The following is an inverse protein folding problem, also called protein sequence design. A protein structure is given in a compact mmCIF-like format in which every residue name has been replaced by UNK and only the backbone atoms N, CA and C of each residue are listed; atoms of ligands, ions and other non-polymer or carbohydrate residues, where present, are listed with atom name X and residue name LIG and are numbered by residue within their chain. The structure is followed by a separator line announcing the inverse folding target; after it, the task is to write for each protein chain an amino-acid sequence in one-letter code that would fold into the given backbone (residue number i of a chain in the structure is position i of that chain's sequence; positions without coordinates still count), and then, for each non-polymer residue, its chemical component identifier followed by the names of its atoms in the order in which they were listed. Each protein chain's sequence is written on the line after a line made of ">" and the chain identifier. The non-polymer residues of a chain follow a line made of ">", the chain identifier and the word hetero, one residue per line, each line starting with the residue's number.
data_IF_825469769720
#
_entry.id   IF_825469769720
#
_cell.length_a   1.000
_cell.length_b   1.000
_cell.length_c   1.000
_cell.angle_alpha   90.00
_cell.angle_beta   90.00
_cell.angle_gamma   90.00
#
_symmetry.space_group_name_H-M   'P 1'
#
loop_
_entity.id
_entity.type
_entity.pdbx_description
1 polymer ?
#
# COMPACT_ATOMS: atom_id res chain seq x y z
N UNK A 1 32.54 25.42 23.21
CA UNK A 1 31.77 24.48 23.58
C UNK A 1 31.26 24.42 22.37
N UNK A 2 31.68 22.99 21.78
CA UNK A 2 31.37 22.45 20.47
C UNK A 2 30.14 22.22 19.93
N UNK A 3 29.23 22.63 18.96
CA UNK A 3 27.97 21.78 18.66
C UNK A 3 28.26 20.69 17.89
N UNK A 4 27.91 19.39 18.76
CA UNK A 4 28.12 18.33 17.94
C UNK A 4 28.13 18.12 16.78
N UNK A 5 29.27 17.64 15.51
CA UNK A 5 28.95 16.66 14.02
C UNK A 5 28.12 15.81 14.62
N UNK A 6 27.28 16.11 13.58
CA UNK A 6 26.06 14.78 13.31
C UNK A 6 26.47 13.89 12.15
N UNK A 7 26.71 12.45 12.63
CA UNK A 7 27.02 11.30 11.66
C UNK A 7 26.02 11.81 10.22
N UNK A 8 26.18 11.49 9.13
CA UNK A 8 25.18 11.67 8.28
C UNK A 8 25.10 10.57 7.41
N UNK A 9 25.75 9.33 7.58
CA UNK A 9 26.17 8.43 6.83
C UNK A 9 26.55 7.09 8.19
N UNK A 10 26.43 6.32 8.22
CA UNK A 10 27.17 5.07 9.33
C UNK A 10 27.09 3.80 8.02
N UNK A 11 27.10 4.14 6.69
CA UNK A 11 27.19 2.86 5.92
C UNK A 11 28.96 2.77 4.56
N UNK A 12 29.00 4.21 4.82
CA UNK A 12 30.30 4.51 3.64
C UNK A 12 31.61 4.71 4.22
N UNK A 13 32.53 3.84 3.63
CA UNK A 13 33.96 4.29 3.97
C UNK A 13 34.57 5.65 4.46
N UNK A 14 33.62 6.69 4.42
CA UNK A 14 34.18 8.29 4.25
C UNK A 14 33.32 8.84 5.17
N UNK A 15 32.35 8.53 6.13
CA UNK A 15 31.83 9.37 7.36
C UNK A 15 31.70 10.65 7.40
N UNK A 16 30.96 11.08 6.81
CA UNK A 16 30.39 12.18 6.69
C UNK A 16 29.68 13.01 8.02
N UNK A 17 30.09 14.56 7.99
CA UNK A 17 29.49 15.22 9.41
C UNK A 17 29.13 16.23 9.20
N UNK A 18 28.17 17.17 9.28
CA UNK A 18 27.48 18.76 9.39
C UNK A 18 27.35 19.58 10.23
N UNK A 19 28.01 20.80 10.35
CA UNK A 19 27.80 21.81 10.84
C UNK A 19 27.46 23.05 10.50
N UNK A 20 26.95 24.22 11.36
CA UNK A 20 26.64 25.58 10.96
C UNK A 20 27.77 26.29 10.90
N UNK A 21 28.93 26.12 11.44
CA UNK A 21 29.78 27.10 11.47
C UNK A 21 31.45 26.37 10.93
N UNK A 22 31.74 26.74 10.20
CA UNK A 22 33.22 27.20 9.92
C UNK A 22 34.43 26.62 11.05
N UNK A 23 34.51 25.89 11.75
CA UNK A 23 35.80 25.56 12.24
C UNK A 23 36.99 24.90 11.00
N UNK A 24 38.12 25.16 11.75
CA UNK A 24 39.47 25.28 10.76
C UNK A 24 39.40 24.16 9.84
N UNK A 25 39.75 24.29 8.51
CA UNK A 25 39.88 23.43 7.12
C UNK A 25 40.74 22.56 7.36
N UNK A 26 40.17 21.01 7.55
CA UNK A 26 40.29 20.09 6.35
C UNK A 26 39.79 19.35 6.28
N UNK A 27 39.33 19.05 4.67
CA UNK A 27 38.28 18.14 4.24
C UNK A 27 36.83 18.27 4.19
N UNK A 28 36.40 19.45 3.70
CA UNK A 28 35.59 20.10 3.16
C UNK A 28 34.90 19.36 2.13
N UNK A 29 33.35 19.08 2.09
CA UNK A 29 33.43 18.62 0.32
C UNK A 29 31.91 18.97 -0.09
N UNK A 30 30.82 19.62 0.47
CA UNK A 30 30.14 20.45 0.28
C UNK A 30 29.25 21.58 1.02
N UNK A 31 28.76 22.42 0.56
CA UNK A 31 28.27 23.58 1.71
C UNK A 31 27.10 23.76 0.87
N UNK A 32 25.56 24.37 1.37
CA UNK A 32 24.38 24.38 0.96
C UNK A 32 23.69 25.33 1.73
N UNK A 33 22.68 25.93 1.71
CA UNK A 33 21.84 26.76 2.55
C UNK A 33 20.72 26.44 2.26
N UNK A 34 20.06 26.45 3.95
CA UNK A 34 18.61 25.93 4.06
C UNK A 34 18.05 27.15 4.85
N UNK A 35 16.77 27.39 4.89
CA UNK A 35 16.26 28.42 5.51
C UNK A 35 17.24 29.30 5.91
N UNK A 36 17.91 29.99 5.59
CA UNK A 36 19.16 31.37 5.63
C UNK A 36 19.89 30.53 6.28
N UNK A 37 20.36 29.31 7.26
CA UNK A 37 21.08 28.85 7.52
C UNK A 37 22.04 28.04 6.60
N UNK A 38 23.75 28.37 6.84
CA UNK A 38 24.62 28.20 5.59
C UNK A 38 25.01 26.64 6.59
N UNK A 39 24.80 25.47 5.90
CA UNK A 39 25.58 23.98 6.44
C UNK A 39 26.68 23.92 5.60
N UNK A 40 27.40 22.81 6.46
CA UNK A 40 29.05 22.49 5.70
C UNK A 40 29.03 21.15 5.79
N UNK A 41 29.64 20.48 5.09
CA UNK A 41 29.23 18.74 5.41
C UNK A 41 30.88 18.82 5.23
N UNK A 42 31.70 17.62 5.69
CA UNK A 42 33.00 17.06 6.20
C UNK A 42 33.30 15.60 5.96
N UNK A 43 34.11 15.27 5.51
CA UNK A 43 34.71 13.97 5.92
C UNK A 43 36.28 13.96 6.72
N UNK A 44 36.27 12.85 7.56
CA UNK A 44 37.81 12.42 8.51
C UNK A 44 38.59 11.84 7.82
N UNK A 45 38.31 11.25 6.43
CA UNK A 45 39.47 10.91 5.83
C UNK A 45 40.36 12.08 6.04
N UNK A 46 41.48 11.43 5.96
CA UNK A 46 42.91 12.39 5.59
C UNK A 46 43.52 12.06 4.33
N UNK A 47 44.22 12.98 3.68
CA UNK A 47 44.44 12.64 2.72
C UNK A 47 43.24 12.52 1.33
N UNK A 48 42.09 12.88 1.52
CA UNK A 48 41.35 12.95 0.30
C UNK A 48 41.63 13.39 -1.12
N UNK A 49 42.15 13.17 -2.09
CA UNK A 49 42.56 13.61 -3.52
C UNK A 49 41.37 14.84 -4.14
N UNK A 50 41.70 15.48 -4.84
CA UNK A 50 40.84 16.48 -5.20
C UNK A 50 39.93 15.70 -6.14
N UNK A 51 39.67 14.90 -6.22
CA UNK A 51 39.05 14.04 -7.78
C UNK A 51 37.81 13.33 -6.75
N UNK A 52 38.41 12.82 -5.37
CA UNK A 52 37.63 12.06 -4.84
C UNK A 52 36.82 13.37 -3.75
N UNK A 53 37.17 14.83 -4.04
CA UNK A 53 36.11 15.46 -2.97
C UNK A 53 35.42 16.48 -3.79
N UNK A 54 35.73 15.95 -5.82
CA UNK A 54 34.56 16.60 -6.59
C UNK A 54 34.02 15.56 -7.01
N UNK A 55 33.49 14.08 -6.30
CA UNK A 55 33.11 13.17 -6.94
C UNK A 55 32.11 13.06 -5.46
N UNK A 56 32.61 13.52 -4.36
CA UNK A 56 31.72 13.73 -3.46
C UNK A 56 30.93 14.93 -3.41
N UNK A 57 31.66 15.65 -3.52
CA UNK A 57 30.98 17.07 -3.81
C UNK A 57 29.31 16.86 -4.83
N UNK A 58 29.88 15.93 -5.73
CA UNK A 58 28.55 15.89 -7.39
C UNK A 58 27.28 14.62 -6.38
N UNK A 59 27.96 13.87 -5.78
CA UNK A 59 27.30 12.93 -5.01
C UNK A 59 26.23 13.60 -4.10
N UNK A 60 26.78 14.07 -3.20
CA UNK A 60 25.76 14.88 -2.17
C UNK A 60 25.46 16.25 -3.08
N UNK A 61 25.48 16.90 -4.11
CA UNK A 61 24.56 17.65 -4.45
C UNK A 61 23.26 17.12 -5.22
N UNK A 62 23.54 16.21 -5.86
CA UNK A 62 22.24 15.32 -6.04
C UNK A 62 21.92 14.76 -5.58
N UNK A 63 21.68 13.85 -4.24
CA UNK A 63 21.41 14.01 -2.71
C UNK A 63 20.37 14.95 -2.60
N UNK A 64 21.46 16.07 -2.11
CA UNK A 64 20.09 17.10 -1.71
C UNK A 64 19.17 17.80 -2.62
N UNK A 65 19.61 17.78 -4.22
CA UNK A 65 18.83 18.50 -5.13
C UNK A 65 17.11 17.50 -5.07
N UNK A 66 17.61 16.47 -5.15
CA UNK A 66 16.59 15.29 -5.08
C UNK A 66 15.72 15.62 -4.03
N UNK A 67 16.50 15.59 -2.48
CA UNK A 67 15.89 15.79 -1.13
C UNK A 67 14.73 17.24 -1.44
N UNK A 68 15.12 18.07 -1.46
CA UNK A 68 14.24 19.27 -1.96
C UNK A 68 13.28 19.14 -2.56
N UNK A 69 13.65 18.76 -3.84
CA UNK A 69 12.22 18.67 -5.12
C UNK A 69 11.15 17.99 -4.29
N UNK A 70 12.03 16.31 -3.65
CA UNK A 70 11.10 15.75 -3.25
C UNK A 70 10.56 15.79 -1.58
N UNK A 71 11.03 16.76 -0.92
CA UNK A 71 10.49 17.49 0.36
C UNK A 71 9.08 18.51 -0.06
N UNK A 72 9.43 19.54 -1.27
CA UNK A 72 8.41 20.13 -1.40
C UNK A 72 7.25 19.22 -1.82
N UNK A 73 7.53 18.36 -3.06
CA UNK A 73 6.49 17.24 -3.41
C UNK A 73 5.57 17.24 -2.34
N UNK A 74 6.11 16.07 -1.62
CA UNK A 74 5.46 15.59 -0.53
C UNK A 74 4.96 16.49 0.31
N UNK A 75 5.15 17.93 0.85
CA UNK A 75 4.48 18.84 1.19
C UNK A 75 3.24 19.42 0.85
N UNK A 76 3.57 19.36 -0.50
CA UNK A 76 2.35 19.94 -1.74
C UNK A 76 1.11 18.65 -1.23
N UNK A 77 1.83 17.69 -1.87
CA UNK A 77 0.60 16.69 -1.89
C UNK A 77 -0.04 16.14 -0.53
N UNK A 78 0.72 16.32 0.65
CA UNK A 78 0.39 16.46 2.02
C UNK A 78 -0.90 17.29 3.03
N UNK A 79 -0.66 18.87 1.55
CA UNK A 79 -1.61 19.78 2.13
C UNK A 79 -3.18 19.43 1.31
N UNK A 80 -2.81 18.58 0.23
CA UNK A 80 -4.19 17.92 -0.80
C UNK A 80 -4.60 17.00 -0.11
N UNK A 81 -3.87 15.91 0.57
CA UNK A 81 -4.31 14.92 1.43
C UNK A 81 -5.22 15.38 2.80
N UNK A 82 -4.21 16.25 3.61
CA UNK A 82 -4.72 16.47 4.81
C UNK A 82 -5.64 17.52 4.69
N UNK A 83 -5.18 18.56 4.02
CA UNK A 83 -6.29 19.67 4.70
C UNK A 83 -7.44 19.37 3.91
N UNK A 84 -8.57 20.71 4.36
CA UNK A 84 -9.85 20.66 3.64
C UNK A 84 -9.88 21.67 2.43
N UNK A 85 -9.48 21.95 1.36
CA UNK A 85 -8.63 22.93 -0.05
C UNK A 85 -10.07 22.35 -0.54
N UNK A 86 -10.60 23.53 -1.26
CA UNK A 86 -11.29 23.70 -2.11
C UNK A 86 -10.94 23.45 -3.43
N UNK A 87 -11.76 23.37 -4.41
CA UNK A 87 -11.19 23.04 -6.02
C UNK A 87 -10.09 23.36 -6.49
N UNK A 88 -9.77 25.18 -6.16
CA UNK A 88 -9.02 26.17 -7.03
C UNK A 88 -7.82 25.67 -6.44
N UNK A 89 -7.88 25.58 -4.68
CA UNK A 89 -6.71 25.53 -3.73
C UNK A 89 -6.26 24.27 -4.58
N UNK A 90 -6.81 22.99 -4.48
CA UNK A 90 -6.14 22.08 -5.27
C UNK A 90 -5.69 22.08 -6.33
N UNK A 91 -6.21 23.14 -7.45
CA UNK A 91 -5.63 23.19 -8.73
C UNK A 91 -4.01 24.48 -8.60
N UNK A 92 -4.22 24.96 -7.59
CA UNK A 92 -3.07 26.09 -7.20
C UNK A 92 -1.85 24.88 -7.22
N UNK A 93 -2.00 24.06 -5.93
CA UNK A 93 -1.08 22.51 -5.38
C UNK A 93 -0.94 21.74 -7.03
N UNK A 94 -1.77 21.50 -7.33
CA UNK A 94 -1.71 19.99 -8.35
C UNK A 94 -0.59 21.19 -9.82
N UNK A 95 -0.94 22.41 -9.91
CA UNK A 95 0.12 23.36 -10.52
C UNK A 95 1.17 23.34 -10.47
N UNK A 96 1.52 23.83 -9.14
CA UNK A 96 3.18 23.87 -8.48
C UNK A 96 3.45 22.54 -8.85
N UNK A 97 3.13 21.58 -8.75
CA UNK A 97 3.82 19.83 -9.18
C UNK A 97 3.67 19.78 -10.96
N UNK A 98 2.76 20.65 -11.93
CA UNK A 98 3.34 20.38 -13.06
C UNK A 98 2.24 19.10 -12.97
N UNK A 99 1.20 19.39 -12.17
CA UNK A 99 0.41 17.92 -12.66
C UNK A 99 -1.14 18.39 -13.53
N UNK A 100 -1.41 18.02 -14.48
CA UNK A 100 -2.57 18.44 -15.40
C UNK A 100 -3.93 17.81 -14.30
N UNK A 101 -4.64 18.73 -14.06
CA UNK A 101 -6.02 18.49 -13.07
C UNK A 101 -7.11 17.49 -14.25
N UNK A 102 -6.84 17.59 -14.88
CA UNK A 102 -7.71 16.62 -16.07
C UNK A 102 -6.98 15.16 -15.70
N UNK A 103 -5.45 14.79 -15.99
CA UNK A 103 -4.78 13.71 -16.27
C UNK A 103 -5.57 12.57 -14.83
N UNK A 104 -5.62 11.58 -15.62
CA UNK A 104 -6.36 9.91 -14.61
C UNK A 104 -5.09 9.75 -13.81
N UNK A 105 -5.50 9.52 -12.72
CA UNK A 105 -4.93 9.38 -11.68
C UNK A 105 -5.38 8.17 -10.74
N UNK A 106 -4.49 7.29 -10.22
CA UNK A 106 -4.71 5.51 -9.39
C UNK A 106 -3.50 5.97 -8.15
N UNK A 107 -4.25 6.18 -7.20
CA UNK A 107 -3.31 5.51 -5.94
C UNK A 107 -2.72 4.67 -5.92
N UNK A 108 -1.23 4.11 -5.61
CA UNK A 108 -0.82 2.96 -5.28
C UNK A 108 -0.45 3.03 -3.60
N UNK A 109 -1.37 3.00 -2.58
CA UNK A 109 -0.84 3.01 -1.31
C UNK A 109 -0.34 1.87 -0.60
N UNK A 110 1.10 2.12 0.45
CA UNK A 110 1.72 0.87 1.00
C UNK A 110 1.53 0.92 2.47
N UNK A 111 1.12 -0.25 2.79
CA UNK A 111 1.62 -0.07 4.05
C UNK A 111 2.74 -1.06 4.41
N UNK A 112 3.23 -0.76 5.69
CA UNK A 112 4.76 -1.11 6.25
C UNK A 112 4.52 -1.41 7.55
N UNK A 113 4.68 -3.16 7.68
CA UNK A 113 4.60 -3.33 8.89
C UNK A 113 5.35 -2.64 10.18
N UNK A 114 6.55 -2.80 9.79
CA UNK A 114 7.89 -2.59 10.41
C UNK A 114 8.63 -0.80 10.44
N UNK A 115 7.66 0.11 11.31
CA UNK A 115 7.77 1.01 11.07
C UNK A 115 9.41 1.90 10.76
N UNK A 116 10.56 1.06 11.73
CA UNK A 116 11.89 1.46 11.43
C UNK A 116 12.39 1.07 10.06
N UNK A 117 11.43 0.67 8.76
CA UNK A 117 12.25 0.18 7.47
C UNK A 117 11.23 0.95 6.62
N UNK A 118 10.46 1.91 7.06
CA UNK A 118 9.28 2.96 5.90
C UNK A 118 10.65 4.19 5.21
N UNK A 119 11.77 4.49 6.21
CA UNK A 119 12.73 5.25 5.60
C UNK A 119 13.69 4.56 4.31
N UNK A 120 13.62 3.35 4.78
CA UNK A 120 14.58 2.26 3.77
C UNK A 120 13.40 2.07 2.35
N UNK A 121 12.21 1.71 2.51
CA UNK A 121 11.30 1.43 1.76
C UNK A 121 11.15 2.75 0.51
N UNK A 122 11.24 3.95 1.44
CA UNK A 122 10.64 5.04 0.87
C UNK A 122 11.57 5.34 -0.31
N UNK A 123 12.99 5.40 0.72
CA UNK A 123 13.73 5.85 -0.56
C UNK A 123 14.22 4.69 -1.43
N UNK A 124 14.20 3.49 -1.05
CA UNK A 124 14.03 2.45 -2.77
C UNK A 124 12.50 3.18 -3.66
N UNK A 125 11.89 3.14 -3.10
CA UNK A 125 10.90 3.63 -4.13
C UNK A 125 11.04 5.42 -4.80
N UNK A 126 11.78 5.92 -4.22
CA UNK A 126 12.07 7.11 -5.09
C UNK A 126 12.99 7.23 -5.79
N UNK A 127 13.84 6.35 -5.48
CA UNK A 127 14.90 6.40 -6.75
C UNK A 127 14.39 5.06 -8.14
N UNK A 128 13.23 4.79 -7.89
CA UNK A 128 12.52 3.88 -9.38
C UNK A 128 11.71 4.96 -10.09
N UNK A 129 12.69 5.29 -11.19
CA UNK A 129 12.50 6.04 -12.54
C UNK A 129 10.97 6.06 -13.14
N UNK A 130 10.02 5.28 -12.33
CA UNK A 130 8.55 5.34 -12.84
C UNK A 130 7.60 5.81 -11.66
N UNK A 131 8.39 6.19 -10.45
CA UNK A 131 7.57 7.09 -9.56
C UNK A 131 8.15 8.88 -9.72
N UNK A 132 6.83 9.56 -9.92
CA UNK A 132 6.62 11.06 -10.09
C UNK A 132 6.56 11.80 -9.06
N UNK A 133 5.49 10.62 -8.67
CA UNK A 133 4.70 11.31 -6.98
C UNK A 133 4.69 10.47 -6.18
N UNK A 134 5.43 10.45 -5.06
CA UNK A 134 5.17 9.93 -3.51
C UNK A 134 4.90 10.89 -2.63
N UNK A 135 4.32 10.02 -1.44
CA UNK A 135 4.40 10.73 -0.12
C UNK A 135 4.49 9.83 0.89
N UNK A 136 4.66 10.65 2.01
CA UNK A 136 4.31 9.92 3.23
C UNK A 136 2.97 10.65 4.22
N UNK A 137 2.22 9.87 4.13
CA UNK A 137 1.22 10.40 5.13
C UNK A 137 1.03 9.95 6.40
N UNK A 138 1.50 8.84 7.33
CA UNK A 138 1.24 8.11 8.34
C UNK A 138 2.36 7.68 8.66
N UNK A 139 2.63 7.17 9.54
CA UNK A 139 3.63 6.85 10.63
C UNK A 139 4.56 5.17 9.75
N UNK A 140 3.44 4.93 9.49
CA UNK A 140 3.62 3.45 7.88
C UNK A 140 3.46 3.54 6.80
N UNK A 141 2.72 4.72 6.67
CA UNK A 141 1.69 4.64 5.39
C UNK A 141 2.64 5.64 4.06
N UNK A 142 3.16 4.80 3.13
CA UNK A 142 3.56 5.40 1.84
C UNK A 142 2.67 5.23 0.52
N UNK A 143 2.28 6.49 0.21
CA UNK A 143 1.55 6.66 -1.01
C UNK A 143 2.25 6.68 -2.42
N UNK A 144 2.12 6.51 -4.05
CA UNK A 144 2.59 6.83 -5.47
C UNK A 144 1.10 7.12 -5.68
N UNK A 145 1.44 8.06 -6.56
CA UNK A 145 0.41 8.66 -7.75
C UNK A 145 0.57 8.23 -8.77
N UNK A 146 0.39 7.52 -9.62
CA UNK A 146 0.37 7.69 -10.59
C UNK A 146 -0.27 7.54 -12.27
N UNK A 147 -0.25 7.80 -13.17
CA UNK A 147 -0.63 8.11 -14.55
C UNK A 147 -1.13 7.07 -15.51
N UNK A 148 -0.48 5.84 -14.86
CA UNK A 148 -0.57 4.42 -15.72
C UNK A 148 -1.81 4.39 -15.81
N UNK A 149 -2.25 2.96 -16.59
CA UNK A 149 -3.71 2.60 -16.84
C UNK A 149 -3.81 1.46 -15.33
N UNK A 150 -4.75 0.75 -15.10
CA UNK A 150 -5.50 0.16 -13.98
C UNK A 150 -4.71 -1.28 -14.08
N UNK A 151 -4.02 -2.13 -15.37
CA UNK A 151 -3.33 -3.19 -15.27
C UNK A 151 -2.15 -2.92 -15.07
N UNK A 152 -1.25 -1.70 -15.90
CA UNK A 152 0.21 -1.36 -15.40
C UNK A 152 0.10 -0.84 -13.92
N UNK A 153 -0.34 -0.27 -12.88
CA UNK A 153 -0.68 -0.04 -11.79
C UNK A 153 -1.07 -1.40 -11.21
N UNK A 154 -1.39 -2.42 -11.28
CA UNK A 154 -1.61 -3.52 -10.75
C UNK A 154 -0.12 -4.50 -11.33
N UNK A 155 0.46 -4.21 -11.71
CA UNK A 155 1.58 -5.03 -12.93
C UNK A 155 2.93 -4.24 -11.32
N UNK A 156 2.80 -2.91 -11.85
CA UNK A 156 4.03 -2.05 -10.92
C UNK A 156 3.80 -2.24 -9.33
N UNK A 157 2.59 -2.31 -8.89
CA UNK A 157 1.86 -2.87 -7.33
C UNK A 157 2.78 -4.11 -6.97
N UNK A 158 3.01 -5.08 -7.80
CA UNK A 158 3.50 -6.55 -7.88
C UNK A 158 4.89 -6.34 -7.78
N UNK A 159 5.13 -6.02 -8.16
CA UNK A 159 6.97 -5.34 -8.74
C UNK A 159 7.23 -4.86 -7.25
N UNK A 160 6.77 -3.54 -7.01
CA UNK A 160 7.26 -3.31 -5.62
C UNK A 160 6.86 -3.92 -4.56
N UNK A 161 6.05 -4.99 -4.45
CA UNK A 161 5.52 -5.79 -3.94
C UNK A 161 6.82 -6.97 -3.65
N UNK A 162 7.52 -7.59 -4.44
CA UNK A 162 8.85 -8.18 -4.83
C UNK A 162 9.77 -7.55 -4.64
N UNK A 163 9.87 -6.20 -4.84
CA UNK A 163 11.35 -5.18 -4.74
C UNK A 163 11.08 -5.24 -2.63
N UNK A 164 9.99 -5.12 -1.92
CA UNK A 164 10.17 -4.62 -0.82
C UNK A 164 10.62 -6.35 -0.12
N UNK A 165 9.89 -7.06 -0.79
CA UNK A 165 10.00 -8.64 0.22
C UNK A 165 11.29 -9.02 -0.07
N UNK A 166 12.10 -8.61 -1.32
CA UNK A 166 13.09 -9.62 -1.52
C UNK A 166 14.66 -8.16 -0.81
N UNK A 167 14.76 -6.73 -0.93
CA UNK A 167 15.54 -6.21 -0.93
C UNK A 167 15.22 -5.82 0.46
N UNK A 168 14.23 -5.56 1.25
CA UNK A 168 13.94 -5.30 2.53
C UNK A 168 13.57 -6.42 3.35
N UNK A 169 13.33 -7.40 2.97
CA UNK A 169 12.74 -8.49 3.85
C UNK A 169 11.42 -7.89 4.90
N UNK A 170 10.87 -7.16 4.14
CA UNK A 170 9.42 -6.43 4.72
C UNK A 170 8.21 -7.42 4.24
N UNK A 171 7.56 -7.35 5.30
CA UNK A 171 6.32 -7.53 3.96
C UNK A 171 5.01 -6.26 4.29
N UNK A 172 4.04 -6.34 2.56
CA UNK A 172 3.43 -5.10 2.82
C UNK A 172 2.32 -5.76 2.28
N UNK A 173 1.41 -4.54 2.52
CA UNK A 173 -0.12 -4.52 1.82
C UNK A 173 -0.18 -3.37 1.07
N UNK A 174 -0.92 -3.52 0.11
CA UNK A 174 -0.97 -2.56 -0.98
C UNK A 174 -2.44 -2.53 -1.32
N UNK A 175 -3.39 -1.54 -1.16
CA UNK A 175 -4.36 -0.82 -1.73
C UNK A 175 -4.08 0.21 -2.59
N UNK A 176 -5.24 -0.13 -4.07
CA UNK A 176 -5.30 0.61 -5.11
C UNK A 176 -6.63 0.99 -5.49
N UNK A 177 -6.66 2.48 -5.47
CA UNK A 177 -7.88 2.90 -5.95
C UNK A 177 -8.47 3.15 -7.75
N UNK A 178 -10.05 3.43 -7.52
CA UNK A 178 -10.15 3.26 -9.11
C UNK A 178 -9.23 4.73 -9.33
N UNK A 179 -9.50 4.85 -11.19
CA UNK A 179 -8.88 5.62 -11.89
C UNK A 179 -10.09 7.23 -12.07
N UNK A 180 -8.90 8.27 -11.15
CA UNK A 180 -10.12 9.31 -10.97
C UNK A 180 -9.54 10.75 -11.63
N UNK A 181 -9.63 11.85 -11.50
CA UNK A 181 -8.69 12.85 -12.53
C UNK A 181 -7.84 13.46 -10.88
N UNK A 182 -7.06 14.01 -11.58
CA UNK A 182 -6.05 14.75 -10.52
C UNK A 182 -6.45 15.58 -9.42
N UNK A 183 -7.53 16.29 -10.06
CA UNK A 183 -7.89 17.16 -8.92
C UNK A 183 -9.15 16.55 -7.67
N UNK A 184 -9.37 15.08 -7.97
CA UNK A 184 -9.83 14.42 -7.10
C UNK A 184 -8.90 13.18 -6.59
N UNK A 185 -7.67 13.52 -6.23
CA UNK A 185 -6.61 12.94 -5.17
C UNK A 185 -6.53 12.88 -3.99
N UNK A 186 -7.35 13.55 -3.38
CA UNK A 186 -7.62 13.19 -1.91
C UNK A 186 -8.48 11.84 -1.95
N UNK A 187 -9.37 11.59 -2.71
CA UNK A 187 -10.22 10.68 -2.92
C UNK A 187 -9.53 9.51 -3.46
N UNK A 188 -8.74 9.42 -4.46
CA UNK A 188 -8.02 7.96 -4.57
C UNK A 188 -7.16 7.22 -3.71
N UNK A 189 -6.59 8.74 -2.81
CA UNK A 189 -5.70 7.94 -1.69
C UNK A 189 -6.80 7.58 -0.58
N UNK A 190 -7.83 8.02 -0.64
CA UNK A 190 -8.71 7.55 0.33
C UNK A 190 -9.38 6.23 0.24
N UNK A 191 -9.65 6.01 -0.83
CA UNK A 191 -9.89 4.76 -1.56
C UNK A 191 -8.82 3.47 -1.39
N UNK A 192 -7.55 3.84 -1.76
CA UNK A 192 -6.35 2.72 -1.41
C UNK A 192 -5.83 2.76 -0.27
N UNK A 193 -6.20 3.54 0.96
CA UNK A 193 -6.20 3.12 2.14
C UNK A 193 -7.54 2.47 2.84
N UNK A 194 -8.77 2.80 2.57
CA UNK A 194 -9.89 1.89 2.80
C UNK A 194 -9.56 0.18 2.25
N UNK A 195 -8.86 -0.16 1.49
CA UNK A 195 -8.79 -1.28 0.91
C UNK A 195 -8.06 -1.86 1.55
N UNK A 196 -7.06 -1.00 2.20
CA UNK A 196 -5.82 -1.93 2.79
C UNK A 196 -6.70 -2.32 5.03
N UNK A 197 -7.17 -1.42 5.01
CA UNK A 197 -8.03 -1.39 6.01
C UNK A 197 -9.07 -2.45 6.40
N UNK A 198 -9.78 -2.15 5.21
CA UNK A 198 -10.83 -3.50 4.71
C UNK A 198 -9.95 -5.46 5.04
N UNK A 199 -8.87 -5.00 4.04
CA UNK A 199 -8.35 -6.32 3.63
C UNK A 199 -7.70 -6.30 5.08
N UNK A 200 -7.09 -5.90 6.04
CA UNK A 200 -6.69 -6.10 7.41
C UNK A 200 -7.84 -6.35 8.23
N UNK A 201 -8.42 -5.80 8.22
CA UNK A 201 -10.28 -6.16 9.14
C UNK A 201 -10.79 -7.69 8.54
N UNK A 202 -11.05 -7.74 7.52
CA UNK A 202 -11.25 -9.20 6.76
C UNK A 202 -9.87 -10.58 6.49
N UNK A 203 -8.88 -9.89 6.98
CA UNK A 203 -7.73 -10.93 6.60
C UNK A 203 -7.57 -11.20 5.27
N UNK A 204 -7.71 -10.61 4.08
CA UNK A 204 -7.76 -11.19 2.62
C UNK A 204 -6.37 -11.75 2.88
N UNK A 205 -5.90 -12.80 2.33
CA UNK A 205 -4.68 -13.34 2.09
C UNK A 205 -3.69 -12.71 0.84
N UNK A 206 -3.97 -11.79 -0.13
CA UNK A 206 -3.24 -11.34 -1.06
C UNK A 206 -2.98 -10.02 -0.43
N UNK A 207 -1.55 -9.63 -0.90
CA UNK A 207 -0.85 -8.30 -0.85
C UNK A 207 -1.21 -7.23 -1.28
N UNK A 208 -1.95 -7.30 -2.57
CA UNK A 208 -2.32 -6.66 -3.30
C UNK A 208 -4.06 -6.24 -3.46
N UNK A 209 -4.56 -4.83 -3.11
CA UNK A 209 -6.22 -5.00 -2.62
C UNK A 209 -6.86 -4.02 -3.86
N UNK A 210 -7.47 -4.19 -4.77
CA UNK A 210 -8.00 -3.53 -5.26
C UNK A 210 -9.65 -3.05 -4.67
N UNK A 211 -9.74 -1.57 -4.64
CA UNK A 211 -11.05 -0.63 -4.72
C UNK A 211 -12.30 -1.18 -4.82
N UNK A 212 -12.48 -1.69 -6.27
CA UNK A 212 -13.46 -2.26 -7.09
C UNK A 212 -13.75 -3.82 -6.78
N UNK A 213 -12.66 -4.53 -6.66
CA UNK A 213 -13.27 -6.01 -6.60
C UNK A 213 -13.58 -5.65 -4.83
N UNK A 214 -13.30 -4.89 -3.87
CA UNK A 214 -13.71 -5.30 -2.15
C UNK A 214 -15.08 -4.85 -2.22
N UNK A 215 -16.35 -4.54 -3.20
CA UNK A 215 -17.32 -3.59 -2.94
C UNK A 215 -18.29 -4.75 -1.75
N UNK A 216 -18.10 -6.21 -1.44
CA UNK A 216 -18.61 -6.93 -0.86
C UNK A 216 -18.22 -6.60 0.37
N UNK A 217 -16.71 -6.38 0.35
CA UNK A 217 -16.21 -5.73 1.88
C UNK A 217 -16.28 -4.79 2.50
N UNK A 218 -16.85 -3.84 1.50
CA UNK A 218 -16.52 -2.14 2.10
C UNK A 218 -18.22 -2.15 2.35
N UNK A 219 -19.20 -2.89 1.97
CA UNK A 219 -20.39 -2.85 2.38
C UNK A 219 -20.66 -3.63 4.12
N UNK A 220 -19.76 -4.66 3.82
CA UNK A 220 -19.87 -5.18 5.38
C UNK A 220 -18.71 -4.76 6.35
N UNK A 221 -18.32 -3.75 5.89
CA UNK A 221 -17.30 -2.59 6.95
C UNK A 221 -18.28 -1.46 7.62
N UNK A 222 -19.48 -1.66 6.87
CA UNK A 222 -19.76 -0.17 7.60
C UNK A 222 -20.75 -0.93 8.10
N UNK A 223 -21.26 -2.03 8.61
CA UNK A 223 -22.27 -3.07 9.86
C UNK A 223 -21.52 -2.71 10.70
N UNK A 224 -22.22 -2.82 12.20
CA UNK A 224 -21.73 -2.65 13.44
C UNK A 224 -21.45 -3.94 13.63
N UNK A 225 -20.00 -4.65 14.43
CA UNK A 225 -20.02 -6.03 14.64
C UNK A 225 -20.81 -6.67 15.75
N UNK A 226 -22.01 -5.79 16.25
CA UNK A 226 -23.21 -6.22 17.03
C UNK A 226 -24.02 -6.40 16.26
N UNK A 227 -24.46 -5.74 15.48
CA UNK A 227 -25.35 -6.03 13.59
C UNK A 227 -25.11 -7.18 13.17
N UNK A 228 -23.51 -6.97 12.78
CA UNK A 228 -23.09 -8.83 12.10
C UNK A 228 -23.61 -9.51 13.30
N UNK A 229 -23.16 -9.58 14.39
CA UNK A 229 -23.64 -10.74 14.77
C UNK A 229 -24.72 -10.97 15.45
N UNK A 230 -25.86 -9.96 15.19
CA UNK A 230 -26.90 -10.25 15.47
C UNK A 230 -27.86 -11.27 13.76
N UNK A 231 -27.21 -10.32 12.75
CA UNK A 231 -27.25 -11.20 11.43
C UNK A 231 -26.82 -12.27 11.31
N UNK A 232 -25.82 -12.89 11.62
CA UNK A 232 -24.99 -14.32 11.77
C UNK A 232 -25.80 -14.82 13.12
N UNK A 233 -26.16 -14.91 13.77
CA UNK A 233 -27.76 -15.17 14.78
C UNK A 233 -28.65 -15.94 14.25
N UNK A 234 -29.42 -15.31 13.31
CA UNK A 234 -30.23 -15.54 12.57
C UNK A 234 -30.11 -16.59 11.04
N UNK A 235 -28.52 -16.04 11.06
CA UNK A 235 -28.23 -17.43 9.63
C UNK A 235 -27.55 -18.26 10.02
N UNK A 236 -26.85 -18.23 11.95
CA UNK A 236 -26.00 -19.58 12.42
C UNK A 236 -26.92 -20.64 12.30
N UNK A 237 -28.27 -20.39 11.83
CA UNK A 237 -29.11 -21.55 12.06
C UNK A 237 -29.12 -22.63 10.59
N UNK A 238 -28.11 -22.06 9.50
CA UNK A 238 -27.98 -22.37 8.36
C UNK A 238 -26.59 -23.72 8.84
N UNK A 239 -26.09 -24.04 9.69
CA UNK A 239 -25.13 -24.98 9.94
C UNK A 239 -23.97 -24.80 9.37
N UNK A 240 -23.37 -23.60 8.95
CA UNK A 240 -22.02 -23.09 8.57
C UNK A 240 -21.22 -23.85 9.25
N UNK A 241 -20.94 -24.12 10.45
CA UNK A 241 -20.20 -24.44 11.81
C UNK A 241 -19.77 -25.62 11.31
N UNK A 242 -20.77 -26.39 11.00
CA UNK A 242 -20.60 -28.07 10.74
C UNK A 242 -20.34 -28.08 8.90
N UNK A 243 -20.01 -27.82 8.38
CA UNK A 243 -18.92 -27.87 7.21
C UNK A 243 -17.43 -28.29 7.92
N UNK A 244 -16.84 -29.23 7.63
CA UNK A 244 -15.46 -29.20 7.40
C UNK A 244 -14.47 -28.67 6.06
N UNK A 245 -13.52 -28.51 6.29
CA UNK A 245 -12.63 -27.37 5.14
C UNK A 245 -12.33 -28.45 3.83
N UNK A 246 -12.75 -28.96 3.76
CA UNK A 246 -12.96 -29.69 2.60
C UNK A 246 -14.75 -28.87 1.55
N UNK A 247 -15.40 -29.47 2.00
CA UNK A 247 -17.17 -28.69 1.85
C UNK A 247 -16.71 -27.00 1.94
N UNK A 248 -16.20 -26.27 2.85
CA UNK A 248 -15.84 -24.83 2.66
C UNK A 248 -15.39 -24.68 1.39
N UNK A 249 -14.15 -25.06 1.07
CA UNK A 249 -13.56 -25.27 -0.05
C UNK A 249 -14.29 -25.45 -1.53
N UNK A 250 -14.78 -26.63 -1.15
CA UNK A 250 -16.05 -26.77 -2.53
C UNK A 250 -16.48 -25.62 -2.79
N UNK A 251 -17.34 -25.16 -1.90
CA UNK A 251 -18.12 -23.89 -1.64
C UNK A 251 -17.58 -22.74 -2.01
N UNK A 252 -16.59 -22.35 -2.05
CA UNK A 252 -15.65 -21.34 -2.35
C UNK A 252 -15.41 -21.68 -3.94
N UNK A 253 -14.73 -22.55 -4.59
CA UNK A 253 -14.42 -22.95 -5.25
C UNK A 253 -15.88 -22.93 -6.77
N UNK A 254 -16.56 -23.81 -6.20
CA UNK A 254 -18.00 -23.34 -7.16
C UNK A 254 -18.38 -21.68 -6.87
N UNK A 255 -18.40 -21.39 -6.05
CA UNK A 255 -18.88 -19.87 -6.44
C UNK A 255 -17.66 -18.81 -7.39
N UNK A 256 -16.44 -19.71 -7.12
CA UNK A 256 -15.31 -18.73 -8.01
C UNK A 256 -15.87 -18.93 -9.49
N UNK A 257 -16.16 -20.02 -9.73
CA UNK A 257 -16.73 -20.69 -11.23
C UNK A 257 -17.54 -20.30 -11.59
N UNK A 258 -18.47 -19.03 -11.50
CA UNK A 258 -19.66 -18.96 -11.33
C UNK A 258 -21.21 -19.61 -11.73
N UNK A 259 -20.48 -20.64 -10.22
CA UNK A 259 -22.05 -21.56 -9.95
C UNK A 259 -21.68 -23.10 -11.19
N UNK A 260 -20.39 -22.93 -11.96
CA UNK A 260 -20.72 -23.98 -13.13
C UNK A 260 -19.46 -25.69 -12.89
N UNK A 261 -20.46 -26.18 -12.55
CA UNK A 261 -20.70 -27.66 -12.07
C UNK A 261 -19.38 -27.98 -13.01
N UNK A 262 -18.78 -27.82 -14.50
CA UNK A 262 -17.69 -28.73 -15.04
C UNK A 262 -16.46 -28.06 -14.54
N UNK A 263 -16.71 -26.83 -14.79
CA UNK A 263 -15.05 -26.06 -14.12
C UNK A 263 -14.82 -26.18 -13.02
N UNK A 264 -16.03 -26.27 -12.20
CA UNK A 264 -15.24 -26.28 -10.71
C UNK A 264 -15.04 -27.44 -10.28
N UNK A 265 -15.64 -28.54 -10.95
CA UNK A 265 -15.16 -30.00 -10.59
C UNK A 265 -13.31 -30.15 -11.09
N UNK A 266 -12.80 -29.49 -12.29
CA UNK A 266 -11.92 -29.78 -13.01
C UNK A 266 -10.89 -28.46 -11.81
N UNK A 267 -11.70 -27.53 -11.75
CA UNK A 267 -10.52 -26.77 -10.33
C UNK A 267 -10.69 -27.39 -8.97
N UNK A 268 -10.87 -28.39 -8.91
CA UNK A 268 -10.77 -29.50 -7.42
C UNK A 268 -10.40 -30.65 -7.70
N UNK A 269 -10.17 -30.65 -9.14
CA UNK A 269 -9.57 -32.12 -9.41
C UNK A 269 -10.90 -33.96 -9.10
N UNK A 270 -11.55 -33.39 -9.38
CA UNK A 270 -12.69 -34.22 -9.10
C UNK A 270 -14.14 -34.47 -10.17
N UNK A 271 -14.11 -35.86 -10.08
CA UNK A 271 -15.40 -35.81 -11.33
C UNK A 271 -16.88 -35.16 -10.92
N UNK A 272 -17.40 -34.73 -11.51
CA UNK A 272 -18.63 -33.68 -11.77
C UNK A 272 -19.59 -34.69 -10.60
N UNK A 273 -19.67 -35.78 -10.68
CA UNK A 273 -21.30 -36.56 -9.79
C UNK A 273 -20.48 -36.44 -8.31
N UNK A 274 -19.03 -36.36 -7.93
CA UNK A 274 -18.45 -35.96 -6.93
C UNK A 274 -18.73 -34.73 -5.94
N UNK A 275 -18.94 -33.34 -7.33
CA UNK A 275 -18.86 -32.50 -6.81
C UNK A 275 -20.26 -32.45 -6.54
N UNK A 276 -21.32 -32.56 -7.05
CA UNK A 276 -22.89 -32.82 -7.08
C UNK A 276 -23.34 -33.23 -5.59
N UNK A 277 -22.54 -34.50 -5.28
CA UNK A 277 -22.77 -35.41 -4.08
C UNK A 277 -22.03 -34.29 -2.92
N UNK A 278 -21.35 -33.39 -3.26
CA UNK A 278 -20.77 -32.30 -2.18
C UNK A 278 -21.86 -31.29 -2.03
N UNK A 279 -22.15 -30.64 -3.14
CA UNK A 279 -22.80 -29.45 -2.86
C UNK A 279 -24.40 -30.32 -2.56
N UNK A 280 -24.69 -31.34 -2.60
CA UNK A 280 -26.27 -32.06 -2.43
C UNK A 280 -25.44 -32.40 -0.15
N UNK A 281 -24.19 -32.45 -0.39
CA UNK A 281 -23.67 -32.44 1.32
C UNK A 281 -23.63 -30.89 2.12
N UNK A 282 -23.41 -30.03 1.43
CA UNK A 282 -23.63 -29.11 1.92
C UNK A 282 -24.62 -27.61 2.48
N UNK A 283 -26.08 -28.67 1.28
CA UNK A 283 -26.87 -28.53 1.09
C UNK A 283 -28.09 -28.85 2.46
N UNK A 284 -27.78 -30.63 2.70
CA UNK A 284 -28.07 -31.17 3.86
C UNK A 284 -27.84 -30.12 5.00
N UNK A 285 -26.35 -29.79 4.91
CA UNK A 285 -25.82 -29.17 6.63
C UNK A 285 -26.46 -28.11 6.68
N UNK A 286 -26.58 -26.93 5.50
CA UNK A 286 -27.09 -25.56 5.83
C UNK A 286 -28.15 -25.38 5.14
N UNK A 287 -28.96 -26.04 4.35
CA UNK A 287 -30.27 -25.63 3.84
C UNK A 287 -29.83 -24.80 2.26
N UNK A 288 -28.69 -24.88 2.39
CA UNK A 288 -28.68 -23.80 0.81
C UNK A 288 -28.50 -24.45 -0.31
N UNK A 289 -28.73 -24.46 -1.77
CA UNK A 289 -28.78 -24.79 -2.23
C UNK A 289 -28.15 -23.72 -2.99
N UNK A 290 -26.29 -24.24 -3.05
CA UNK A 290 -25.17 -23.11 -3.92
C UNK A 290 -25.81 -23.23 -5.60
N UNK A 291 -26.19 -24.76 -6.13
CA UNK A 291 -26.86 -24.23 -7.66
C UNK A 291 -27.67 -22.76 -8.03
N UNK A 292 -28.30 -22.41 -6.68
CA UNK A 292 -29.55 -20.88 -6.83
C UNK A 292 -28.61 -20.27 -6.07
N UNK A 293 -28.72 -19.14 -7.55
CA UNK A 293 -27.77 -17.95 -7.32
C UNK A 293 -27.78 -17.02 -5.75
N UNK A 294 -29.20 -17.26 -5.28
CA UNK A 294 -29.75 -16.33 -3.96
C UNK A 294 -28.76 -17.07 -2.80
N UNK A 295 -28.72 -18.71 -3.02
CA UNK A 295 -28.47 -19.40 -1.83
C UNK A 295 -27.31 -19.04 -2.18
N UNK A 296 -26.44 -19.18 -2.91
CA UNK A 296 -25.09 -19.16 -3.06
C UNK A 296 -24.67 -17.75 -2.56
N UNK A 297 -25.07 -16.18 -3.08
CA UNK A 297 -24.84 -15.08 -2.48
C UNK A 297 -25.13 -15.26 -0.83
N UNK A 298 -26.02 -16.07 0.01
CA UNK A 298 -25.94 -16.15 1.48
C UNK A 298 -25.02 -16.86 1.71
N UNK A 299 -24.43 -18.09 1.29
CA UNK A 299 -23.43 -18.62 1.59
C UNK A 299 -22.04 -17.96 1.68
N UNK A 300 -21.99 -17.39 0.41
CA UNK A 300 -21.19 -16.62 0.08
C UNK A 300 -20.82 -15.43 1.56
N UNK A 301 -21.65 -14.41 1.92
CA UNK A 301 -21.70 -13.45 2.82
C UNK A 301 -21.73 -14.34 3.97
N UNK A 302 -22.46 -15.56 4.00
CA UNK A 302 -21.88 -16.22 5.31
C UNK A 302 -20.25 -16.31 6.02
N UNK A 303 -19.99 -17.02 4.65
CA UNK A 303 -18.29 -17.74 5.02
C UNK A 303 -17.33 -16.45 5.22
N UNK A 304 -17.40 -14.84 4.75
CA UNK A 304 -17.15 -13.98 4.71
C UNK A 304 -17.32 -13.41 6.47
N UNK A 305 -18.13 -13.25 6.89
CA UNK A 305 -19.22 -13.26 8.17
C UNK A 305 -18.22 -14.01 9.21
N UNK A 306 -18.45 -15.36 8.98
CA UNK A 306 -18.06 -16.33 10.04
C UNK A 306 -16.34 -16.34 10.54
N UNK A 307 -15.94 -16.11 9.33
CA UNK A 307 -14.28 -15.70 9.02
C UNK A 307 -13.94 -14.35 9.73
N UNK A 308 -14.64 -13.42 9.61
CA UNK A 308 -14.51 -12.01 10.27
C UNK A 308 -14.63 -12.59 11.82
N UNK A 309 -15.93 -12.62 12.51
CA UNK A 309 -16.13 -12.76 13.51
C UNK A 309 -15.41 -14.37 14.64
N UNK A 310 -15.09 -15.18 13.57
CA UNK A 310 -14.33 -15.84 14.38
C UNK A 310 -12.79 -15.60 15.09
N UNK A 311 -12.40 -14.52 14.43
CA UNK A 311 -11.22 -13.49 14.84
C UNK A 311 -11.35 -12.51 15.14
N UNK A 312 -12.88 -11.60 15.40
CA UNK A 312 -12.65 -10.45 16.08
C UNK A 312 -13.33 -11.27 17.81
N UNK A 313 -13.53 -12.04 18.36
CA UNK A 313 -13.69 -12.84 19.73
C UNK A 313 -12.49 -12.91 20.13
#
# INVERSE_FOLDING_TARGET
>A
MEKMLRNINSSTSYNLYMTEKIDGKENLVYQFKSNKIHYYVYTQINNITNNEKELLEFLISQKFSNYYKTTHRNDAINRILKEDLNKIEIQEYLNSLNIDIKSSFISITLKIYNVDRIEDVFEILLNLEEIKYITKTEENIITIFTEKELNQAIDFAKLIVELIEVEILEKVKIGISSSKKAVEMKTTYQQSVESINIAEGFKLPHNIHRYDELLIYRILSKISVDDMNDIVAEVYNYGIKSLDEEDIRTGIVFLSCDLNISEAARNLYIHRNTLIYRLDKIQKNTSLDLRNFEDALKFRVLLILNNYLVFNK
#
